data_IF_244712084049
#
_entry.id   IF_244712084049
#
_cell.length_a   1.000
_cell.length_b   1.000
_cell.length_c   1.000
_cell.angle_alpha   90.00
_cell.angle_beta   90.00
_cell.angle_gamma   90.00
#
_symmetry.space_group_name_H-M   'P 1'
#
loop_
_entity.id
_entity.type
_entity.pdbx_description
1 polymer ?
#
# COMPACT_ATOMS: atom_id res chain seq x y z
N UNK A 1 5.71 -31.81 -22.72
CA UNK A 1 5.19 -31.76 -21.88
C UNK A 1 5.48 -29.98 -21.67
N UNK A 2 4.17 -29.47 -22.14
CA UNK A 2 3.74 -28.19 -22.80
C UNK A 2 4.62 -27.01 -21.97
N UNK A 3 5.12 -25.62 -22.43
CA UNK A 3 5.56 -24.56 -22.07
C UNK A 3 4.40 -23.81 -21.16
N UNK A 4 3.25 -24.08 -21.94
CA UNK A 4 1.94 -23.49 -20.73
C UNK A 4 1.85 -23.73 -19.73
N UNK A 5 2.31 -24.55 -18.76
CA UNK A 5 2.13 -25.06 -17.36
C UNK A 5 3.43 -24.70 -15.96
N UNK A 6 4.18 -23.51 -16.48
CA UNK A 6 5.42 -23.51 -15.29
C UNK A 6 5.28 -21.30 -15.41
N UNK A 7 4.84 -21.05 -14.17
CA UNK A 7 5.47 -19.58 -13.77
C UNK A 7 6.93 -19.27 -13.19
N UNK A 8 7.01 -18.28 -13.57
CA UNK A 8 8.35 -17.87 -13.27
C UNK A 8 8.33 -17.16 -11.89
N UNK A 9 9.41 -17.28 -11.30
CA UNK A 9 9.23 -16.96 -9.83
C UNK A 9 10.50 -15.98 -9.55
N UNK A 10 9.80 -15.01 -8.77
CA UNK A 10 10.68 -13.53 -8.88
C UNK A 10 12.03 -13.65 -8.24
N UNK A 11 13.46 -13.28 -7.96
CA UNK A 11 14.68 -13.38 -7.27
C UNK A 11 13.97 -13.48 -5.98
N UNK A 12 13.49 -11.99 -5.51
CA UNK A 12 13.41 -11.68 -4.36
C UNK A 12 12.10 -12.90 -3.04
N UNK A 13 11.33 -13.66 -4.23
CA UNK A 13 10.52 -14.54 -3.45
C UNK A 13 11.31 -16.59 -3.35
N UNK A 14 12.18 -16.23 -4.08
CA UNK A 14 12.85 -18.05 -3.68
C UNK A 14 12.91 -18.09 -2.74
N UNK A 15 13.28 -17.36 -1.46
CA UNK A 15 13.71 -17.41 -0.51
C UNK A 15 12.28 -18.12 0.38
N UNK A 16 11.06 -17.63 0.13
CA UNK A 16 10.04 -17.71 0.81
C UNK A 16 8.99 -19.53 0.30
N UNK A 17 9.61 -19.90 -0.78
CA UNK A 17 9.38 -21.10 -1.22
C UNK A 17 9.69 -21.85 -0.34
N UNK A 18 9.45 -22.83 0.62
CA UNK A 18 10.45 -23.55 1.53
C UNK A 18 9.58 -25.10 1.53
N UNK A 19 8.05 -25.26 1.00
CA UNK A 19 7.30 -26.87 0.43
C UNK A 19 7.31 -26.03 -0.50
N UNK A 20 7.18 -25.48 -1.20
CA UNK A 20 7.09 -25.50 -2.93
C UNK A 20 8.30 -25.22 -3.87
N UNK A 21 7.90 -26.77 -5.05
CA UNK A 21 9.66 -27.69 -5.32
C UNK A 21 9.70 -25.99 -6.59
N UNK A 22 10.79 -25.71 -6.78
CA UNK A 22 11.31 -25.45 -7.69
C UNK A 22 11.93 -25.79 -9.21
N UNK A 23 11.76 -25.08 -10.20
CA UNK A 23 12.74 -25.83 -11.25
C UNK A 23 12.77 -24.55 -12.32
N UNK A 24 14.43 -25.20 -12.93
CA UNK A 24 15.18 -24.44 -13.96
C UNK A 24 14.83 -25.08 -15.21
N UNK A 25 14.90 -24.14 -16.14
CA UNK A 25 15.66 -24.64 -17.46
C UNK A 25 16.92 -24.91 -17.66
N UNK A 26 16.82 -26.24 -18.79
CA UNK A 26 17.66 -26.68 -18.85
C UNK A 26 17.81 -26.01 -20.37
N UNK A 27 19.82 -26.54 -20.47
CA UNK A 27 20.60 -26.52 -21.88
C UNK A 27 18.99 -26.62 -23.05
N UNK A 28 18.44 -27.89 -22.90
CA UNK A 28 17.55 -28.37 -23.99
C UNK A 28 16.03 -28.03 -23.66
N UNK A 29 16.01 -26.79 -22.92
CA UNK A 29 14.85 -25.74 -22.76
C UNK A 29 13.60 -26.96 -21.82
N UNK A 30 13.87 -27.58 -21.18
CA UNK A 30 13.22 -29.35 -20.31
C UNK A 30 13.46 -27.99 -18.85
N UNK A 31 12.31 -28.34 -18.57
CA UNK A 31 12.29 -27.68 -17.10
C UNK A 31 12.58 -29.30 -16.12
N UNK A 32 13.44 -28.88 -15.50
CA UNK A 32 14.20 -30.07 -14.50
C UNK A 32 14.30 -29.21 -13.10
N UNK A 33 13.78 -30.36 -12.08
CA UNK A 33 13.83 -30.06 -10.82
C UNK A 33 14.92 -29.14 -10.22
N UNK A 34 15.00 -28.22 -9.67
CA UNK A 34 16.40 -27.47 -9.36
C UNK A 34 16.29 -27.74 -7.44
N UNK A 35 14.82 -27.21 -6.61
CA UNK A 35 14.32 -27.42 -5.73
C UNK A 35 13.57 -28.50 -4.85
N UNK A 36 13.33 -29.55 -4.58
CA UNK A 36 12.76 -29.97 -3.99
C UNK A 36 11.71 -29.56 -3.19
N UNK A 37 10.39 -29.97 -2.97
CA UNK A 37 9.89 -29.88 -1.52
C UNK A 37 10.81 -29.87 -0.25
N UNK A 38 9.87 -29.08 0.42
CA UNK A 38 10.50 -28.89 1.74
C UNK A 38 11.91 -29.34 1.97
N UNK A 39 12.75 -28.56 0.98
CA UNK A 39 14.27 -28.39 0.99
C UNK A 39 14.50 -26.64 1.59
N UNK A 40 15.78 -26.11 1.78
CA UNK A 40 16.27 -25.05 2.10
C UNK A 40 16.63 -24.62 0.60
N UNK A 41 16.73 -23.44 0.32
CA UNK A 41 17.74 -22.82 -0.71
C UNK A 41 18.74 -21.76 0.07
N UNK A 42 19.89 -22.02 0.06
CA UNK A 42 21.32 -21.12 -0.32
C UNK A 42 21.13 -20.06 -1.02
N UNK A 43 20.66 -19.23 -0.16
CA UNK A 43 20.56 -17.58 -0.94
C UNK A 43 21.95 -17.27 -0.81
N UNK A 44 23.01 -17.53 -0.35
CA UNK A 44 24.13 -16.66 -1.00
C UNK A 44 24.83 -17.28 -2.32
N UNK A 45 24.20 -18.44 -2.99
CA UNK A 45 24.39 -18.98 -4.13
C UNK A 45 23.88 -18.18 -5.14
N UNK A 46 22.80 -16.89 -4.87
CA UNK A 46 21.60 -15.86 -5.56
C UNK A 46 22.38 -14.57 -5.41
N UNK A 47 23.81 -14.72 -4.65
CA UNK A 47 24.33 -12.60 -4.41
C UNK A 47 25.24 -13.04 -5.71
N UNK A 48 25.39 -13.79 -6.83
CA UNK A 48 25.94 -12.97 -7.92
C UNK A 48 25.12 -13.17 -8.96
N UNK A 49 25.08 -12.63 -10.09
CA UNK A 49 24.65 -12.01 -11.49
C UNK A 49 24.11 -13.45 -12.09
N UNK A 50 24.59 -14.53 -12.11
CA UNK A 50 24.69 -15.72 -12.48
C UNK A 50 23.60 -16.25 -12.31
N UNK A 51 22.26 -16.05 -11.66
CA UNK A 51 20.87 -16.74 -11.19
C UNK A 51 19.89 -17.06 -12.21
N UNK A 52 20.19 -18.53 -12.29
CA UNK A 52 19.14 -19.10 -13.31
C UNK A 52 17.17 -18.90 -12.97
N UNK A 53 16.52 -18.10 -14.29
CA UNK A 53 15.57 -18.36 -13.97
C UNK A 53 14.68 -19.67 -13.03
N UNK A 54 14.17 -19.60 -12.26
CA UNK A 54 13.50 -20.17 -11.53
C UNK A 54 11.83 -20.41 -11.87
N UNK A 55 10.89 -21.40 -11.52
CA UNK A 55 9.91 -21.67 -12.01
C UNK A 55 9.11 -22.40 -11.21
N UNK A 56 7.62 -22.46 -10.90
CA UNK A 56 6.86 -23.13 -10.39
C UNK A 56 6.10 -23.35 -11.25
N UNK A 57 5.14 -24.72 -10.81
CA UNK A 57 4.55 -25.37 -12.11
C UNK A 57 3.08 -24.64 -11.76
N UNK A 58 2.00 -24.30 -12.42
CA UNK A 58 0.99 -24.12 -12.54
C UNK A 58 -0.14 -24.73 -11.49
N UNK A 59 -0.21 -26.18 -11.33
CA UNK A 59 -0.74 -27.02 -10.21
C UNK A 59 -0.07 -26.26 -8.77
N UNK A 60 0.92 -26.05 -8.49
CA UNK A 60 1.70 -25.40 -7.32
C UNK A 60 1.39 -24.20 -7.14
N UNK A 61 1.14 -23.44 -7.99
CA UNK A 61 0.57 -21.47 -7.65
C UNK A 61 0.29 -21.51 -6.59
N UNK A 62 -1.20 -22.11 -5.85
CA UNK A 62 -1.73 -21.72 -5.04
C UNK A 62 -1.35 -21.82 -3.74
N UNK A 63 -0.41 -22.88 -3.72
CA UNK A 63 0.69 -23.72 -2.46
C UNK A 63 1.55 -22.65 -2.26
N UNK A 64 2.32 -21.58 -3.30
CA UNK A 64 3.17 -21.11 -3.79
C UNK A 64 2.54 -19.92 -2.94
N UNK A 65 1.90 -19.40 -3.28
CA UNK A 65 1.40 -18.20 -3.24
C UNK A 65 0.81 -17.97 -1.16
N UNK A 66 0.07 -19.34 -0.63
CA UNK A 66 -0.01 -19.03 0.54
C UNK A 66 1.05 -18.94 1.12
N UNK A 67 2.51 -19.77 0.90
CA UNK A 67 3.30 -19.90 1.60
C UNK A 67 3.77 -18.52 1.79
N UNK A 68 4.05 -17.71 0.15
CA UNK A 68 4.99 -16.05 0.36
C UNK A 68 4.02 -15.15 1.47
N UNK A 69 2.74 -15.77 0.99
CA UNK A 69 1.86 -14.25 2.27
C UNK A 69 2.26 -14.95 3.53
N UNK A 70 2.47 -15.81 4.18
CA UNK A 70 2.88 -16.40 5.34
C UNK A 70 4.12 -16.50 5.38
N UNK A 71 5.09 -16.14 4.88
CA UNK A 71 6.27 -15.82 4.97
C UNK A 71 6.35 -13.90 5.06
N UNK A 72 5.69 -13.41 4.33
CA UNK A 72 5.63 -12.51 4.39
C UNK A 72 5.48 -11.48 5.56
N UNK A 73 4.40 -11.99 6.02
CA UNK A 73 3.24 -11.63 7.19
C UNK A 73 4.18 -11.86 8.24
N UNK A 74 4.90 -13.17 8.33
CA UNK A 74 5.86 -13.88 9.80
C UNK A 74 6.90 -12.58 9.80
N UNK A 75 7.31 -12.30 8.42
CA UNK A 75 8.33 -11.35 8.41
C UNK A 75 8.29 -9.88 8.97
N UNK A 76 6.89 -9.29 8.94
CA UNK A 76 6.55 -8.10 9.25
C UNK A 76 5.80 -8.25 10.91
N UNK A 77 5.48 -9.40 11.10
CA UNK A 77 5.29 -9.59 12.46
C UNK A 77 6.60 -9.64 13.64
N UNK A 78 7.81 -10.47 13.15
CA UNK A 78 9.24 -10.34 13.88
C UNK A 78 9.70 -9.20 13.47
N UNK A 79 9.64 -8.34 12.47
CA UNK A 79 9.92 -6.74 12.62
C UNK A 79 9.23 -5.70 13.57
N UNK A 80 7.71 -6.23 13.48
CA UNK A 80 7.07 -4.96 14.52
C UNK A 80 7.49 -5.66 16.39
N UNK A 81 7.91 -7.03 16.61
CA UNK A 81 8.13 -7.35 17.90
C UNK A 81 9.74 -7.11 18.22
N UNK A 82 10.38 -7.06 17.23
CA UNK A 82 11.91 -6.25 17.32
C UNK A 82 11.78 -4.91 17.23
N UNK A 83 10.87 -4.15 17.23
CA UNK A 83 10.62 -3.04 17.67
C UNK A 83 11.47 -1.98 16.62
N UNK A 84 12.17 -2.46 15.65
CA UNK A 84 12.75 -1.36 14.46
C UNK A 84 12.21 -0.97 13.50
N UNK A 85 11.84 0.52 13.76
CA UNK A 85 10.76 0.93 12.52
C UNK A 85 11.61 0.88 11.13
N UNK A 86 12.95 0.99 10.82
CA UNK A 86 13.45 0.51 9.33
C UNK A 86 12.63 -0.65 8.98
N UNK A 87 12.70 -1.61 9.95
CA UNK A 87 12.66 -3.12 9.10
C UNK A 87 10.86 -3.24 9.25
N UNK A 88 10.37 -2.65 10.02
CA UNK A 88 9.04 -2.93 10.01
C UNK A 88 8.06 -2.17 8.74
N UNK A 89 8.88 -0.98 8.42
CA UNK A 89 8.87 -0.06 7.10
C UNK A 89 9.09 -0.77 5.94
N UNK A 90 10.12 -1.24 5.88
CA UNK A 90 10.79 -2.28 4.70
C UNK A 90 10.10 -3.62 4.56
N UNK A 91 9.37 -3.85 5.82
CA UNK A 91 8.14 -5.55 5.66
C UNK A 91 7.05 -5.03 4.96
N UNK A 92 6.74 -3.62 5.13
CA UNK A 92 5.59 -2.84 4.28
C UNK A 92 5.68 -3.16 3.26
N UNK A 93 6.63 -2.05 2.87
CA UNK A 93 6.95 -1.71 1.27
C UNK A 93 7.54 -3.13 0.43
N UNK A 94 7.75 -3.99 0.80
CA UNK A 94 8.04 -5.05 -0.19
C UNK A 94 7.05 -5.72 -0.02
N UNK A 95 5.97 -5.78 0.98
CA UNK A 95 4.61 -6.80 0.78
C UNK A 95 3.50 -6.01 -0.25
N UNK A 96 3.60 -4.66 -0.18
CA UNK A 96 2.78 -3.78 -1.19
C UNK A 96 3.46 -3.64 -2.40
N UNK A 97 4.58 -3.80 -2.48
CA UNK A 97 5.18 -4.08 -4.06
C UNK A 97 4.82 -5.52 -4.37
N UNK A 98 5.39 -6.72 -3.49
CA UNK A 98 4.55 -7.97 -4.42
C UNK A 98 2.95 -7.99 -4.90
N UNK A 99 2.26 -6.99 -3.83
CA UNK A 99 1.12 -7.05 -4.31
C UNK A 99 1.08 -6.38 -5.40
N UNK A 100 1.58 -4.85 -5.57
CA UNK A 100 1.42 -4.08 -6.72
C UNK A 100 1.68 -4.75 -8.06
N UNK A 101 3.06 -5.22 -7.89
CA UNK A 101 3.66 -5.87 -9.43
C UNK A 101 2.95 -6.58 -10.04
N UNK A 102 2.11 -7.58 -9.21
CA UNK A 102 1.35 -8.61 -9.69
C UNK A 102 0.13 -8.19 -9.42
N UNK A 103 -0.75 -7.56 -10.38
CA UNK A 103 -2.24 -7.35 -10.21
C UNK A 103 -2.72 -8.08 -10.39
N UNK A 104 -2.31 -9.71 -10.36
CA UNK A 104 -3.22 -10.40 -10.71
C UNK A 104 -3.85 -10.98 -9.10
N UNK A 105 -5.04 -11.42 -9.36
CA UNK A 105 -5.91 -12.05 -8.15
C UNK A 105 -5.58 -12.65 -7.04
N UNK A 106 -4.26 -13.14 -6.91
CA UNK A 106 -3.34 -13.79 -6.33
C UNK A 106 -2.72 -13.14 -5.44
N UNK A 107 -2.24 -11.94 -5.20
CA UNK A 107 -1.66 -11.74 -4.16
C UNK A 107 -1.92 -10.21 -3.29
N UNK A 108 -3.31 -9.62 -3.75
CA UNK A 108 -4.11 -8.71 -3.26
C UNK A 108 -4.78 -9.30 -2.25
N UNK A 109 -5.30 -10.34 -1.87
CA UNK A 109 -5.57 -10.58 -0.68
C UNK A 109 -4.77 -10.46 0.92
N UNK A 110 -3.43 -10.59 0.70
CA UNK A 110 -2.61 -10.04 1.71
C UNK A 110 -2.99 -8.63 2.35
N UNK A 111 -3.16 -7.36 1.61
CA UNK A 111 -3.35 -6.66 1.63
C UNK A 111 -4.28 -6.32 2.65
N UNK A 112 -5.56 -6.37 3.28
CA UNK A 112 -6.20 -6.56 4.18
C UNK A 112 -5.84 -7.18 5.53
N UNK A 113 -5.34 -8.29 5.38
CA UNK A 113 -4.13 -9.24 6.42
C UNK A 113 -3.45 -8.19 7.43
N UNK A 114 -2.53 -7.46 5.86
CA UNK A 114 -1.57 -6.20 6.46
C UNK A 114 -2.30 -5.02 7.54
N UNK A 115 -3.31 -5.26 7.33
CA UNK A 115 -3.85 -3.30 7.67
C UNK A 115 -4.59 -4.19 9.25
N UNK A 116 -5.19 -5.70 9.34
CA UNK A 116 -5.35 -5.74 10.17
C UNK A 116 -4.25 -6.48 11.43
N UNK A 117 -3.22 -6.84 10.80
CA UNK A 117 -1.92 -6.41 11.50
C UNK A 117 -0.83 -5.05 12.01
N UNK A 118 -0.90 -4.31 11.55
CA UNK A 118 -1.06 -2.90 11.62
C UNK A 118 -1.85 -2.53 12.60
N UNK A 119 -3.25 -2.27 12.79
CA UNK A 119 -4.42 -2.39 13.46
C UNK A 119 -4.05 -2.60 14.89
N UNK A 120 -4.21 -3.96 14.80
CA UNK A 120 -3.93 -4.53 16.15
C UNK A 120 -2.54 -4.09 16.95
N UNK A 121 -1.35 -4.00 16.07
CA UNK A 121 0.16 -3.43 17.09
C UNK A 121 -0.18 -2.22 17.24
N UNK A 122 -1.25 -1.50 17.09
CA UNK A 122 -1.48 -0.01 17.09
C UNK A 122 -1.49 0.28 18.77
N UNK A 123 -2.70 -0.57 19.02
CA UNK A 123 -3.43 -0.48 20.35
C UNK A 123 -2.28 -0.99 21.22
N UNK A 124 -1.20 -1.90 20.84
CA UNK A 124 -0.09 -2.67 22.19
C UNK A 124 1.02 -1.42 22.00
N UNK A 125 0.98 -0.28 20.84
CA UNK A 125 2.50 0.30 20.76
C UNK A 125 1.84 1.87 19.91
N UNK A 126 0.72 2.82 20.80
CA UNK A 126 0.54 3.76 20.52
C UNK A 126 1.33 4.80 19.07
N UNK A 127 2.86 4.39 19.69
CA UNK A 127 3.75 5.62 19.33
C UNK A 127 4.69 4.93 17.95
N UNK A 128 4.13 3.64 17.56
CA UNK A 128 4.82 2.97 16.48
C UNK A 128 4.73 3.70 15.10
N UNK A 129 3.58 4.08 15.17
CA UNK A 129 2.88 4.51 13.43
C UNK A 129 3.43 5.29 13.53
N UNK A 130 3.68 6.60 14.53
CA UNK A 130 3.39 8.02 14.34
C UNK A 130 5.35 8.20 14.06
N UNK A 131 6.47 6.86 14.58
CA UNK A 131 7.46 7.02 14.52
C UNK A 131 7.68 6.34 12.97
N UNK A 132 7.01 5.91 12.53
CA UNK A 132 7.13 4.68 10.95
C UNK A 132 7.27 6.48 9.56
N UNK A 133 6.13 7.23 10.13
CA UNK A 133 5.98 8.14 9.10
C UNK A 133 7.87 9.06 9.41
N UNK A 134 9.06 8.98 10.71
CA UNK A 134 9.49 9.99 10.59
C UNK A 134 11.02 8.90 9.92
N UNK A 135 11.10 7.63 9.11
CA UNK A 135 11.48 6.83 8.47
C UNK A 135 11.34 7.20 7.15
N UNK A 136 12.05 8.46 6.23
CA UNK A 136 12.06 7.74 5.14
C UNK A 136 13.36 6.90 4.29
N UNK A 137 13.34 6.55 3.17
CA UNK A 137 14.68 6.01 2.47
C UNK A 137 14.26 7.03 1.74
N UNK A 138 15.41 7.42 1.09
CA UNK A 138 16.35 8.44 -0.08
C UNK A 138 15.94 8.21 -1.05
N UNK A 139 14.73 8.29 -1.40
CA UNK A 139 13.75 8.61 -2.97
C UNK A 139 12.56 7.97 -3.13
N UNK A 140 12.07 8.97 -3.33
CA UNK A 140 10.10 8.58 -3.61
C UNK A 140 9.81 7.29 -4.58
N UNK A 141 9.69 6.22 -3.62
CA UNK A 141 8.57 5.18 -3.95
C UNK A 141 7.54 5.52 -4.25
N UNK A 142 6.66 4.71 -4.57
CA UNK A 142 5.07 4.60 -5.24
C UNK A 142 4.52 3.74 -3.90
N UNK A 143 5.46 2.90 -3.70
CA UNK A 143 4.89 2.16 -2.90
C UNK A 143 5.03 2.56 -1.06
N UNK A 144 6.23 2.95 -1.04
CA UNK A 144 6.47 3.86 0.27
C UNK A 144 4.93 4.91 0.31
N UNK A 145 4.94 5.72 -0.44
CA UNK A 145 4.06 6.64 -0.72
C UNK A 145 2.50 5.97 0.05
N UNK A 146 2.23 4.66 -0.68
CA UNK A 146 0.94 4.20 -0.42
C UNK A 146 1.31 3.63 0.76
N UNK A 147 2.20 2.74 1.86
CA UNK A 147 2.44 3.25 3.23
C UNK A 147 2.31 4.19 3.87
N UNK A 148 2.89 5.41 3.29
CA UNK A 148 3.02 6.40 3.96
C UNK A 148 1.02 6.83 4.17
N UNK A 149 0.31 7.12 3.03
CA UNK A 149 -0.58 7.91 3.26
C UNK A 149 -1.90 6.45 4.08
N UNK A 150 -1.27 5.36 3.74
CA UNK A 150 -2.08 4.49 4.54
C UNK A 150 -1.86 4.11 6.66
N UNK A 151 -0.87 4.72 6.41
CA UNK A 151 -0.43 5.02 8.20
C UNK A 151 -1.37 6.40 8.58
N UNK A 152 -0.87 7.22 8.26
CA UNK A 152 -2.01 8.63 8.13
C UNK A 152 -3.30 8.80 8.54
N UNK A 153 -4.15 7.74 7.76
CA UNK A 153 -5.04 7.18 7.33
C UNK A 153 -5.76 6.29 8.76
N UNK A 154 -4.79 5.43 8.99
CA UNK A 154 -5.11 4.88 9.76
C UNK A 154 -5.14 5.72 11.54
N UNK A 155 -3.80 6.57 11.22
CA UNK A 155 -3.95 7.28 12.61
C UNK A 155 -5.33 8.26 12.79
N UNK A 156 -5.47 8.74 11.34
CA UNK A 156 -6.88 10.26 11.19
C UNK A 156 -8.07 9.38 12.14
N UNK A 157 -7.97 8.00 11.26
CA UNK A 157 -9.59 6.75 11.65
C UNK A 157 -9.73 6.84 13.15
N UNK A 158 -8.29 6.33 13.72
CA UNK A 158 -8.15 6.15 15.38
C UNK A 158 -8.44 7.67 16.06
N UNK A 159 -7.73 8.51 15.47
CA UNK A 159 -8.46 9.87 16.54
C UNK A 159 -9.80 9.93 16.39
N UNK A 160 -10.13 10.11 14.63
CA UNK A 160 -11.41 10.44 14.93
C UNK A 160 -12.70 9.02 15.61
N UNK A 161 -12.17 7.98 15.95
CA UNK A 161 -12.84 7.24 17.00
C UNK A 161 -13.57 6.61 15.84
N UNK A 162 -13.06 6.41 14.49
CA UNK A 162 -14.35 5.40 13.71
C UNK A 162 -14.60 4.19 13.98
N UNK A 163 -14.28 3.37 14.90
CA UNK A 163 -14.32 2.19 14.75
C UNK A 163 -13.37 1.55 14.45
N UNK A 164 -13.35 0.27 14.43
CA UNK A 164 -12.38 -1.02 13.82
C UNK A 164 -12.49 -0.51 12.36
N UNK A 165 -14.16 -0.91 11.86
CA UNK A 165 -14.39 -1.90 10.58
C UNK A 165 -14.39 -0.23 9.28
N UNK A 166 -14.13 0.74 10.16
CA UNK A 166 -14.32 2.30 9.15
C UNK A 166 -12.79 2.48 9.21
N UNK A 167 -12.26 2.43 10.51
CA UNK A 167 -10.55 2.52 10.06
C UNK A 167 -9.57 1.56 9.32
N UNK A 168 -10.26 -0.11 9.77
CA UNK A 168 -9.57 -0.73 8.38
C UNK A 168 -10.22 -0.51 6.97
N UNK A 169 -10.79 -0.24 6.51
CA UNK A 169 -11.69 -0.35 5.63
C UNK A 169 -10.89 1.74 5.03
N UNK A 170 -10.95 2.19 5.43
CA UNK A 170 -9.99 3.55 5.05
C UNK A 170 -8.68 3.39 5.03
N UNK A 171 -7.83 2.84 5.68
CA UNK A 171 -6.39 2.08 5.53
C UNK A 171 -6.32 1.38 4.60
N UNK A 172 -7.02 0.27 4.47
CA UNK A 172 -6.88 -0.51 3.07
C UNK A 172 -7.50 0.16 2.02
N UNK A 173 -7.81 1.00 1.49
CA UNK A 173 -8.27 2.07 0.54
C UNK A 173 -6.88 2.71 0.16
N UNK A 174 -6.75 3.77 1.37
CA UNK A 174 -5.21 4.31 1.80
C UNK A 174 -4.40 3.83 1.23
N UNK A 175 -4.03 2.21 1.27
CA UNK A 175 -2.92 1.32 0.97
C UNK A 175 -3.06 1.12 -0.53
N UNK A 176 -4.01 0.55 -0.88
CA UNK A 176 -4.35 0.46 -2.44
C UNK A 176 -4.85 1.69 -3.25
N UNK A 177 -5.08 2.59 -2.99
CA UNK A 177 -5.54 4.30 -3.91
C UNK A 177 -4.70 3.99 -5.75
N UNK A 178 -3.63 3.51 -5.43
CA UNK A 178 -2.60 4.06 -6.75
C UNK A 178 -1.85 2.60 -7.33
N UNK A 179 -2.87 1.51 -6.86
CA UNK A 179 -2.46 0.42 -7.70
C UNK A 179 -2.91 0.31 -9.18
N UNK A 180 -3.85 1.44 -9.50
CA UNK A 180 -4.12 1.44 -11.04
C UNK A 180 -2.05 1.91 -11.31
N UNK A 181 -1.78 2.40 -11.37
CA UNK A 181 -0.39 2.50 -11.66
C UNK A 181 0.43 1.76 -11.94
N UNK A 182 0.01 0.44 -11.27
CA UNK A 182 0.88 -0.55 -11.73
C UNK A 182 0.75 -0.63 -13.32
N UNK A 183 -0.50 -0.68 -14.08
CA UNK A 183 -0.97 -0.66 -15.59
C UNK A 183 -0.35 0.57 -16.62
N UNK A 184 0.14 1.77 -15.48
CA UNK A 184 0.66 2.60 -16.29
C UNK A 184 1.78 2.83 -17.05
N UNK A 185 2.63 3.29 -18.19
CA UNK A 185 3.47 2.60 -18.56
C UNK A 185 4.58 3.41 -17.90
N UNK A 186 5.48 2.02 -16.91
CA UNK A 186 7.06 2.61 -16.11
C UNK A 186 7.68 4.11 -16.63
N UNK A 187 7.68 4.14 -18.43
CA UNK A 187 8.44 5.27 -18.09
C UNK A 187 7.95 6.66 -18.35
N UNK A 188 6.74 6.66 -17.95
CA UNK A 188 5.65 7.39 -17.93
C UNK A 188 5.81 8.21 -16.00
N UNK A 189 5.72 6.91 -15.04
CA UNK A 189 5.87 7.04 -13.74
C UNK A 189 7.10 7.21 -13.04
N UNK A 190 8.04 6.76 -13.95
CA UNK A 190 9.58 7.20 -13.77
C UNK A 190 10.17 8.69 -14.11
N UNK A 191 9.57 9.16 -14.97
CA UNK A 191 9.98 10.94 -15.32
C UNK A 191 10.24 11.33 -13.80
N UNK A 192 11.43 12.05 -13.94
CA UNK A 192 11.84 13.15 -12.97
C UNK A 192 11.70 14.54 -13.48
N UNK A 193 10.80 14.70 -14.20
CA UNK A 193 10.15 16.42 -15.01
C UNK A 193 8.53 15.75 -14.85
N UNK A 194 8.49 17.30 -14.94
CA UNK A 194 6.95 17.51 -15.06
C UNK A 194 6.44 17.00 -16.76
N UNK A 195 5.46 16.15 -16.23
CA UNK A 195 4.69 14.97 -17.67
C UNK A 195 3.85 16.51 -18.68
N UNK A 196 3.77 15.72 -19.88
CA UNK A 196 3.64 16.45 -21.36
C UNK A 196 2.22 16.37 -20.69
N UNK A 197 0.73 17.36 -20.94
CA UNK A 197 -0.37 17.28 -21.47
C UNK A 197 -0.66 15.62 -21.68
N UNK A 198 0.08 14.64 -22.89
CA UNK A 198 -0.18 13.60 -23.31
C UNK A 198 -0.20 12.40 -22.33
N UNK A 199 1.20 12.61 -21.45
CA UNK A 199 1.77 11.82 -20.75
C UNK A 199 0.85 11.78 -19.26
N UNK A 200 0.14 13.06 -19.10
CA UNK A 200 -0.74 13.82 -17.68
C UNK A 200 -2.08 12.97 -17.75
N UNK A 201 -2.43 13.12 -19.05
CA UNK A 201 -4.00 12.07 -19.44
C UNK A 201 -3.57 10.42 -19.40
N UNK A 202 -2.33 10.23 -19.85
CA UNK A 202 -2.55 8.74 -19.26
C UNK A 202 -2.40 8.63 -18.08
N UNK A 203 -1.74 9.22 -17.43
CA UNK A 203 -1.15 9.19 -15.66
C UNK A 203 -3.02 9.06 -15.01
N UNK A 204 -4.13 10.56 -15.46
CA UNK A 204 -4.99 10.09 -14.89
C UNK A 204 -6.22 9.17 -15.04
N UNK A 205 -5.71 8.46 -15.51
CA UNK A 205 -6.59 6.85 -16.00
C UNK A 205 -6.42 5.86 -14.74
N UNK A 206 -5.30 6.35 -13.92
CA UNK A 206 -4.98 5.11 -12.94
C UNK A 206 -5.77 5.35 -11.68
N UNK A 207 -6.80 5.97 -11.19
CA UNK A 207 -7.68 6.32 -10.66
C UNK A 207 -8.79 5.43 -10.75
N UNK A 208 -9.44 4.93 -12.24
CA UNK A 208 -10.25 3.76 -12.62
C UNK A 208 -9.61 2.90 -13.22
N UNK A 209 -8.69 2.88 -13.43
CA UNK A 209 -8.15 1.46 -13.32
C UNK A 209 -7.93 0.55 -12.17
N UNK A 210 -7.47 1.58 -10.93
CA UNK A 210 -7.42 0.88 -9.71
C UNK A 210 -8.89 0.15 -9.22
N UNK A 211 -9.94 1.58 -8.99
CA UNK A 211 -11.14 0.46 -9.05
C UNK A 211 -11.30 -0.54 -10.01
N UNK A 212 -11.28 -0.42 -10.93
CA UNK A 212 -11.64 -1.78 -11.93
C UNK A 212 -10.84 -3.10 -11.05
N UNK A 213 -9.62 -3.14 -10.83
CA UNK A 213 -8.78 -3.99 -10.64
C UNK A 213 -9.19 -4.71 -8.96
N UNK A 214 -9.95 -3.45 -8.24
CA UNK A 214 -10.29 -4.35 -7.31
C UNK A 214 -11.79 -4.30 -7.08
N UNK A 215 -12.49 -3.81 -8.11
CA UNK A 215 -13.81 -4.35 -8.03
C UNK A 215 -14.13 -5.92 -9.01
N UNK A 216 -12.59 -5.81 -9.74
CA UNK A 216 -12.65 -7.72 -10.63
C UNK A 216 -12.16 -8.84 -9.74
N UNK A 217 -11.72 -8.03 -8.11
CA UNK A 217 -11.29 -8.92 -7.73
C UNK A 217 -12.29 -9.52 -6.65
N UNK A 218 -13.35 -9.06 -5.91
CA UNK A 218 -14.78 -8.96 -5.99
C UNK A 218 -14.65 -9.68 -4.32
N UNK A 219 -13.90 -10.00 -3.52
CA UNK A 219 -13.45 -10.09 -2.09
C UNK A 219 -13.17 -8.93 -1.22
N UNK A 220 -13.47 -7.60 -2.22
CA UNK A 220 -13.27 -5.89 -1.18
C UNK A 220 -14.59 -5.59 -1.07
N UNK A 221 -14.61 -5.28 -0.22
CA UNK A 221 -15.73 -4.09 0.52
C UNK A 221 -15.68 -3.08 -0.66
N UNK A 222 -17.18 -2.70 -1.44
CA UNK A 222 -17.14 -1.97 -2.89
C UNK A 222 -16.63 -0.32 -2.54
N UNK A 223 -17.12 -0.05 -1.31
CA UNK A 223 -16.51 1.69 -1.20
C UNK A 223 -15.20 1.49 -1.47
N UNK A 224 -14.00 0.61 -1.19
CA UNK A 224 -12.73 0.77 -1.41
C UNK A 224 -12.49 0.48 -3.10
N UNK A 225 -13.36 0.44 -3.94
CA UNK A 225 -13.36 0.68 -5.17
C UNK A 225 -13.55 1.93 -5.31
N UNK A 226 -14.73 2.62 -5.25
CA UNK A 226 -15.89 3.52 -5.30
C UNK A 226 -14.09 5.00 -4.60
N UNK A 227 -13.69 4.96 -3.61
CA UNK A 227 -12.95 6.02 -2.76
C UNK A 227 -11.45 5.89 -3.74
N UNK A 228 -11.06 4.34 -4.31
CA UNK A 228 -10.04 4.64 -5.27
C UNK A 228 -9.66 5.02 -6.22
N UNK A 229 -11.30 5.15 -7.14
CA UNK A 229 -11.66 6.21 -8.08
C UNK A 229 -11.70 7.83 -7.56
N UNK A 230 -12.32 8.02 -6.46
CA UNK A 230 -12.56 9.41 -6.13
C UNK A 230 -11.17 10.36 -5.71
N UNK A 231 -10.21 9.47 -5.41
CA UNK A 231 -8.55 9.81 -4.43
C UNK A 231 -8.40 11.42 -5.51
N UNK A 232 -8.65 11.24 -6.51
CA UNK A 232 -8.07 12.69 -7.43
C UNK A 232 -9.02 13.58 -7.80
N UNK A 233 -10.33 13.31 -7.17
CA UNK A 233 -11.22 14.34 -7.39
C UNK A 233 -11.27 15.33 -6.22
N UNK A 234 -12.12 16.25 -6.63
CA UNK A 234 -11.97 17.27 -5.39
C UNK A 234 -14.07 18.08 -5.21
N UNK A 235 -14.36 18.35 -4.24
CA UNK A 235 -15.23 18.97 -3.97
C UNK A 235 -15.84 20.34 -4.83
N UNK A 236 -14.78 20.62 -5.22
CA UNK A 236 -15.04 21.76 -6.43
C UNK A 236 -15.56 21.32 -7.79
N UNK A 237 -15.69 20.16 -7.82
CA UNK A 237 -15.32 19.16 -9.64
C UNK A 237 -14.31 19.64 -10.62
N UNK A 238 -12.80 19.88 -9.66
CA UNK A 238 -11.99 20.32 -10.81
C UNK A 238 -11.28 19.15 -10.59
N UNK A 239 -11.33 17.99 -10.17
CA UNK A 239 -10.64 16.63 -10.03
C UNK A 239 -10.57 16.29 -11.06
N UNK A 240 -10.51 14.52 -10.98
CA UNK A 240 -10.21 13.46 -12.09
C UNK A 240 -10.34 12.07 -11.67
N UNK A 241 -10.72 11.16 -12.21
CA UNK A 241 -10.71 11.06 -13.78
C UNK A 241 -12.15 11.64 -14.26
N UNK A 242 -13.47 11.83 -12.96
CA UNK A 242 -14.79 12.36 -13.47
C UNK A 242 -15.00 13.69 -12.98
N UNK A 243 -14.37 14.32 -12.87
CA UNK A 243 -14.85 15.73 -12.65
C UNK A 243 -16.21 15.96 -11.78
N UNK A 244 -16.44 15.34 -10.47
CA UNK A 244 -17.55 15.21 -9.88
C UNK A 244 -17.09 15.84 -8.34
N UNK A 245 -18.09 16.76 -7.53
CA UNK A 245 -17.86 17.27 -6.05
C UNK A 245 -18.66 16.53 -5.21
N UNK A 246 -19.54 15.62 -5.66
CA UNK A 246 -20.33 14.41 -4.66
C UNK A 246 -19.03 13.68 -4.61
N UNK A 247 -18.61 13.61 -3.24
CA UNK A 247 -17.78 12.36 -2.84
C UNK A 247 -18.00 11.52 -1.89
N UNK A 248 -17.68 10.52 -2.30
CA UNK A 248 -17.63 9.35 -0.49
C UNK A 248 -16.67 10.44 0.28
N UNK A 249 -17.15 10.00 1.74
CA UNK A 249 -16.78 10.56 2.65
C UNK A 249 -14.74 9.63 2.72
N UNK A 250 -14.61 8.69 2.10
CA UNK A 250 -13.40 7.83 2.21
C UNK A 250 -12.64 8.54 0.71
N UNK A 251 -13.45 8.72 -0.06
CA UNK A 251 -12.98 9.36 -1.49
C UNK A 251 -12.24 10.80 -0.53
N UNK A 252 -13.16 11.59 -0.09
CA UNK A 252 -12.41 12.95 0.39
C UNK A 252 -11.29 12.98 1.50
N UNK A 253 -11.13 12.15 2.60
CA UNK A 253 -10.15 11.59 3.48
C UNK A 253 -8.88 11.31 2.51
N UNK A 254 -9.12 9.88 2.03
CA UNK A 254 -7.49 9.73 0.92
C UNK A 254 -7.14 11.04 -0.39
N UNK A 255 -8.28 11.65 -0.71
CA UNK A 255 -7.90 12.54 -1.33
C UNK A 255 -6.72 13.94 -0.92
N UNK A 256 -7.62 13.96 0.34
CA UNK A 256 -6.63 14.91 1.31
C UNK A 256 -5.13 14.38 1.83
N UNK A 257 -5.22 13.25 2.50
CA UNK A 257 -3.77 12.88 2.78
C UNK A 257 -3.11 12.28 2.11
N UNK A 258 -3.82 11.59 0.54
CA UNK A 258 -2.74 11.68 -0.35
C UNK A 258 -1.87 12.84 -0.92
N UNK A 259 -2.61 14.17 -0.86
CA UNK A 259 -1.84 15.59 -1.18
C UNK A 259 -1.45 15.90 -0.56
N UNK A 260 -1.74 15.41 1.36
CA UNK A 260 -0.19 15.89 2.14
C UNK A 260 0.91 14.90 2.03
N UNK A 261 0.96 13.55 1.59
CA UNK A 261 1.83 12.86 1.77
C UNK A 261 2.74 13.24 0.62
N UNK A 262 2.25 13.53 -0.85
CA UNK A 262 2.67 13.89 -2.12
C UNK A 262 3.75 15.17 -1.64
N UNK A 263 3.43 16.36 -0.76
CA UNK A 263 4.21 17.76 -0.60
C UNK A 263 4.99 17.10 0.04
N UNK A 264 5.27 16.84 1.16
CA UNK A 264 5.94 16.38 2.59
C UNK A 264 7.29 15.19 1.87
N UNK A 265 7.29 14.35 1.23
CA UNK A 265 7.67 12.69 0.80
C UNK A 265 8.19 13.20 -0.68
N UNK A 266 7.48 13.54 -1.48
CA UNK A 266 7.57 13.60 -3.44
C UNK A 266 9.05 14.69 -3.41
N UNK A 267 10.13 14.34 -3.48
CA UNK A 267 11.32 15.20 -4.53
C UNK A 267 11.12 14.70 -5.45
N UNK A 268 10.90 15.73 -6.77
CA UNK A 268 10.69 15.66 -8.39
C UNK A 268 11.62 16.54 -8.42
N UNK A 269 12.51 17.04 -9.50
CA UNK A 269 13.20 17.70 -9.77
C UNK A 269 12.40 18.79 -10.02
N UNK A 270 11.41 18.97 -10.18
CA UNK A 270 11.00 20.09 -10.54
C UNK A 270 9.57 20.58 -9.12
N UNK A 271 10.01 19.79 -7.86
CA UNK A 271 9.27 20.35 -6.85
C UNK A 271 9.85 19.87 -5.52
N UNK A 272 9.72 20.70 -4.64
CA UNK A 272 11.08 20.85 -3.82
C UNK A 272 9.95 19.83 -2.37
N UNK A 273 10.00 19.18 -1.52
CA UNK A 273 9.42 19.04 -0.88
C UNK A 273 9.38 20.13 0.36
N UNK A 274 8.24 19.82 0.89
CA UNK A 274 7.47 21.19 1.96
C UNK A 274 7.84 20.63 3.49
N UNK A 275 7.96 21.01 4.25
CA UNK A 275 7.64 20.65 5.74
C UNK A 275 6.76 20.73 6.29
N UNK A 276 5.88 19.75 6.93
CA UNK A 276 4.70 19.69 7.28
C UNK A 276 3.84 21.00 7.69
N UNK A 277 4.40 21.86 8.17
CA UNK A 277 3.22 23.23 8.47
C UNK A 277 3.45 23.84 7.26
N UNK A 278 4.08 23.64 6.22
CA UNK A 278 3.90 24.56 5.05
C UNK A 278 2.99 24.13 4.01
N UNK A 279 3.12 22.83 3.91
CA UNK A 279 1.95 21.74 3.32
C UNK A 279 0.81 21.76 3.84
N UNK A 280 0.21 22.15 5.04
CA UNK A 280 -1.07 22.14 5.65
C UNK A 280 -1.47 24.07 5.56
N UNK A 281 -0.34 24.41 5.09
CA UNK A 281 -0.92 25.95 4.89
C UNK A 281 -1.34 26.07 3.56
N UNK A 282 -0.92 25.37 2.68
CA UNK A 282 -1.26 25.38 1.18
C UNK A 282 -2.28 24.64 0.87
N UNK A 283 -2.38 23.45 1.61
CA UNK A 283 -3.93 22.94 1.47
C UNK A 283 -4.84 23.45 2.21
N UNK A 284 -4.94 24.03 3.11
CA UNK A 284 -5.58 25.66 3.86
C UNK A 284 -5.62 26.42 3.13
N UNK A 285 -5.24 26.69 1.96
CA UNK A 285 -5.32 28.03 1.10
C UNK A 285 -5.89 27.59 0.15
N UNK A 286 -5.85 26.12 -0.35
CA UNK A 286 -6.42 25.77 -1.71
C UNK A 286 -8.14 25.36 -0.83
N UNK A 287 -8.35 24.52 0.39
CA UNK A 287 -9.66 24.90 1.26
C UNK A 287 -10.21 26.54 1.10
N UNK A 288 -9.61 27.40 1.43
CA UNK A 288 -10.36 28.70 1.34
C UNK A 288 -10.41 29.19 0.10
N UNK A 289 -9.95 28.90 -0.95
CA UNK A 289 -9.94 30.16 -2.15
C UNK A 289 -10.57 29.37 -3.49
N UNK A 290 -10.60 27.75 -3.38
CA UNK A 290 -11.19 27.06 -4.35
C UNK A 290 -11.84 25.64 -4.03
N UNK A 291 -11.97 25.80 -2.44
CA UNK A 291 -12.75 24.60 -1.76
C UNK A 291 -12.48 23.29 -2.29
N UNK A 292 -11.50 23.31 -2.51
CA UNK A 292 -10.75 22.01 -3.30
C UNK A 292 -11.02 20.68 -1.98
N UNK A 293 -11.03 21.00 -1.13
CA UNK A 293 -10.80 19.67 0.14
C UNK A 293 -12.13 19.96 1.43
N UNK A 294 -12.61 19.13 2.11
CA UNK A 294 -13.21 19.46 3.35
C UNK A 294 -12.61 20.06 4.83
N UNK A 295 -13.12 21.10 4.79
CA UNK A 295 -12.52 21.66 5.82
C UNK A 295 -12.63 21.50 7.23
N UNK A 296 -13.78 20.17 7.33
CA UNK A 296 -14.05 19.30 8.89
C UNK A 296 -12.70 18.37 8.49
N UNK A 297 -12.44 17.80 7.89
CA UNK A 297 -11.52 16.52 7.48
C UNK A 297 -10.21 17.17 7.74
N UNK A 298 -10.08 18.02 7.16
CA UNK A 298 -8.80 18.94 7.15
C UNK A 298 -8.16 19.22 8.40
N UNK A 299 -9.62 19.88 9.25
CA UNK A 299 -8.96 20.51 11.10
C UNK A 299 -8.65 18.84 11.91
N UNK A 300 -9.68 18.08 11.51
CA UNK A 300 -9.67 16.63 12.24
C UNK A 300 -8.17 16.00 11.80
N UNK A 301 -7.21 16.10 11.01
CA UNK A 301 -6.12 15.87 10.66
C UNK A 301 -5.36 16.41 11.29
N UNK A 302 -5.39 18.20 10.82
CA UNK A 302 -4.59 18.71 11.46
C UNK A 302 -3.99 18.49 12.89
N UNK A 303 -5.35 17.97 13.94
CA UNK A 303 -5.73 17.32 15.29
C UNK A 303 -5.07 16.43 15.66
N UNK A 304 -5.19 15.48 14.38
CA UNK A 304 -4.46 13.74 14.88
C UNK A 304 -3.17 13.79 14.76
N UNK A 305 -2.48 14.95 14.15
CA UNK A 305 -0.69 15.17 14.44
C UNK A 305 -0.42 15.76 15.74
N UNK A 306 -1.52 16.83 16.04
CA UNK A 306 -0.95 17.65 17.63
C UNK A 306 -1.23 16.59 18.79
N UNK A 307 -2.15 15.86 18.80
CA UNK A 307 -2.11 14.81 20.09
C UNK A 307 -1.15 14.24 19.74
N UNK A 308 -0.34 14.99 20.85
CA UNK A 308 1.11 13.65 21.70
C UNK A 308 0.11 12.18 22.44
N UNK A 309 0.27 11.57 21.74
CA UNK A 309 -0.04 9.96 22.08
C UNK A 309 -0.38 10.21 23.15
N UNK A 310 -1.69 10.32 23.47
CA UNK A 310 -2.64 10.42 24.75
C UNK A 310 -3.57 9.39 23.43
N UNK A 311 -3.87 7.54 23.61
CA UNK A 311 -5.34 7.01 23.89
C UNK A 311 -6.31 7.78 24.62
N UNK A 312 -7.59 7.96 24.06
CA UNK A 312 -8.48 8.72 24.52
C UNK A 312 -8.33 7.49 26.46
N UNK A 313 -8.38 7.84 27.30
CA UNK A 313 -8.65 7.07 28.72
C UNK A 313 -9.64 6.55 28.42
N UNK A 314 -9.54 5.32 28.33
CA UNK A 314 -10.78 3.87 28.24
C UNK A 314 -11.61 4.74 29.63
N UNK A 315 -12.26 5.50 28.77
CA UNK A 315 -13.71 5.44 29.80
C UNK A 315 -14.33 3.88 30.19
N UNK A 316 -13.65 3.57 31.67
CA UNK A 316 -14.30 2.48 32.24
C UNK A 316 -15.67 2.96 32.09
N UNK A 317 -16.54 1.92 31.90
CA UNK A 317 -17.91 2.40 31.53
C UNK A 317 -19.10 1.63 31.03
N UNK A 318 -19.12 0.61 30.60
CA UNK A 318 -20.03 -0.53 30.40
C UNK A 318 -20.15 -1.35 30.70
N UNK A 319 -20.84 -1.35 31.90
CA UNK A 319 -21.62 -2.55 33.12
C UNK A 319 -22.04 -3.95 32.19
N UNK A 320 -21.65 -4.66 32.03
CA UNK A 320 -22.39 -5.84 31.42
C UNK A 320 -23.65 -6.33 32.99
N UNK A 321 -24.68 -5.91 32.34
CA UNK A 321 -25.63 -6.41 32.50
C UNK A 321 -25.59 -7.83 32.04
N UNK A 322 -25.75 -8.85 33.02
CA UNK A 322 -26.14 -10.29 33.40
C UNK A 322 -27.54 -10.43 33.32
N UNK A 323 -28.35 -10.57 32.43
CA UNK A 323 -30.29 -10.58 32.78
C UNK A 323 -30.12 -11.75 31.57
#
# INVERSE_FOLDING_TARGET
>A
MTEKNHIAVKKSQVGYYKKTPLFKRSTQNAFVLYKPDNDEIDLNRFAGEQYPQLYIRGQDQETAIQELHKQLKSKLKASIYSGELNAIKLSLIEIVYEAFEETSDHNLPVLPEIVDIIYDTYYETANLLKKLLDVQYGGYSLVEHSVNVMVYTLNYGLYGNFGETLTKRLSLAALAHDIGLAKIPKKIISLDRKLTEKEFEIYKTHPAIGHDIIKQHGSFDPSIAVSILEHHEYLNGNGYPRGIANLSFEGQVIALIDTFDNLISSAKAHRKIKKPFEAMNLIKSEIIKEGRFNKKIFKDLCLSFAEKSGLPSAQAGGQRHHG
#
